data_IF_209288808870
#
_entry.id   IF_209288808870
#
_cell.length_a   1.000
_cell.length_b   1.000
_cell.length_c   1.000
_cell.angle_alpha   90.00
_cell.angle_beta   90.00
_cell.angle_gamma   90.00
#
_symmetry.space_group_name_H-M   'P 1'
#
loop_
_entity.id
_entity.type
_entity.pdbx_description
1 polymer ?
#
# COMPACT_ATOMS: atom_id res chain seq x y z
N UNK A 1 -3.69 5.17 20.99
CA UNK A 1 -2.76 6.37 20.53
C UNK A 1 -1.82 5.51 19.27
N UNK A 2 -1.90 6.15 17.90
CA UNK A 2 -0.93 5.16 17.12
C UNK A 2 0.43 6.60 16.68
N UNK A 3 1.50 5.64 16.86
CA UNK A 3 2.52 6.48 16.16
C UNK A 3 2.52 6.52 14.99
N UNK A 4 2.42 7.63 13.96
CA UNK A 4 2.78 7.59 12.76
C UNK A 4 4.09 8.33 11.90
N UNK A 5 4.71 8.30 11.88
CA UNK A 5 6.22 8.97 11.68
C UNK A 5 6.82 9.77 13.01
N UNK A 6 6.84 9.19 13.97
CA UNK A 6 6.88 10.07 14.96
C UNK A 6 5.84 11.07 15.38
N UNK A 7 4.53 11.02 15.01
CA UNK A 7 3.76 11.93 15.05
C UNK A 7 2.65 11.05 15.78
N UNK A 8 2.33 11.83 17.25
CA UNK A 8 1.16 10.45 17.73
C UNK A 8 -0.59 10.82 17.12
N UNK A 9 -0.88 10.25 16.79
CA UNK A 9 -2.83 10.15 16.22
C UNK A 9 -3.56 9.67 16.87
N UNK A 10 -4.30 10.38 17.30
CA UNK A 10 -6.04 9.64 17.89
C UNK A 10 -6.75 8.73 16.35
N UNK A 11 -7.03 7.85 16.79
CA UNK A 11 -8.06 6.80 15.75
C UNK A 11 -8.67 6.40 16.66
N UNK A 12 -9.77 5.88 16.21
CA UNK A 12 -11.03 5.29 16.97
C UNK A 12 -10.73 3.57 16.66
N UNK A 13 -10.74 3.23 18.10
CA UNK A 13 -9.90 1.93 18.24
C UNK A 13 -11.27 0.63 17.49
N UNK A 14 -12.48 1.17 17.01
CA UNK A 14 -13.49 0.16 16.30
C UNK A 14 -12.84 0.54 14.88
N UNK A 15 -11.94 1.74 14.52
CA UNK A 15 -11.34 1.88 13.04
C UNK A 15 -9.99 1.49 13.11
N UNK A 16 -9.43 0.55 14.15
CA UNK A 16 -8.28 -0.12 14.53
C UNK A 16 -8.00 -1.62 14.16
N UNK A 17 -7.85 -2.30 13.16
CA UNK A 17 -7.32 -3.84 13.92
C UNK A 17 -6.24 -4.66 14.10
N UNK A 18 -5.45 -4.56 14.95
CA UNK A 18 -4.05 -5.18 15.24
C UNK A 18 -3.87 -6.51 15.07
N UNK A 19 -3.11 -6.57 13.96
CA UNK A 19 -2.66 -8.30 13.83
C UNK A 19 -1.37 -8.62 13.81
N UNK A 20 -1.45 -9.89 14.32
CA UNK A 20 -0.12 -10.49 15.10
C UNK A 20 0.80 -11.18 14.00
N UNK A 21 0.15 -11.29 12.86
CA UNK A 21 1.10 -11.79 11.49
C UNK A 21 1.06 -10.49 10.72
N UNK A 22 2.20 -10.73 10.65
CA UNK A 22 2.78 -9.36 8.79
C UNK A 22 1.83 -10.55 7.73
N UNK A 23 1.29 -9.34 6.94
CA UNK A 23 0.40 -9.56 5.55
C UNK A 23 1.53 -10.56 4.44
N UNK A 24 1.49 -11.06 4.10
CA UNK A 24 1.93 -12.22 3.19
C UNK A 24 2.27 -12.00 1.45
N UNK A 25 0.61 -11.19 1.70
CA UNK A 25 0.48 -10.66 -0.28
C UNK A 25 0.65 -9.05 -0.31
N UNK A 26 1.06 -8.57 -1.16
CA UNK A 26 1.00 -7.31 -1.70
C UNK A 26 -0.12 -6.69 -1.05
N UNK A 27 -0.37 -5.31 -0.36
CA UNK A 27 -1.20 -4.97 -0.21
C UNK A 27 -1.69 -4.01 -1.13
N UNK A 28 -3.23 -3.75 -1.26
CA UNK A 28 -3.17 -2.17 -2.79
C UNK A 28 -3.75 -1.27 -1.38
N UNK A 29 -3.09 -0.28 -2.05
CA UNK A 29 -3.54 1.05 -1.32
C UNK A 29 -4.85 1.98 -2.84
N UNK A 30 -5.25 2.09 -2.28
CA UNK A 30 -6.74 2.59 -2.90
C UNK A 30 -6.29 4.57 -2.77
N UNK A 31 -6.33 5.49 -3.39
CA UNK A 31 -6.09 7.01 -2.80
C UNK A 31 -7.61 7.83 -3.68
N UNK A 32 -8.09 8.11 -2.50
CA UNK A 32 -9.64 8.90 -3.21
C UNK A 32 -9.45 9.99 -4.02
N UNK A 33 -10.32 10.33 -4.63
CA UNK A 33 -10.24 11.39 -5.70
C UNK A 33 -9.24 12.52 -5.61
N UNK A 34 -9.43 13.02 -4.20
CA UNK A 34 -9.48 14.32 -4.05
C UNK A 34 -8.32 14.52 -2.66
N UNK A 35 -7.68 13.09 -2.63
CA UNK A 35 -6.40 13.05 -2.15
C UNK A 35 -5.01 13.77 -2.18
N UNK A 36 -4.49 14.81 -1.58
CA UNK A 36 -3.48 15.33 -2.83
C UNK A 36 -2.21 14.30 -2.23
N UNK A 37 -2.01 13.96 -4.21
CA UNK A 37 -0.55 13.29 -4.28
C UNK A 37 0.59 14.21 -4.41
N UNK A 38 1.55 14.34 -3.45
CA UNK A 38 2.57 15.37 -3.97
C UNK A 38 3.11 14.94 -4.69
N UNK A 39 3.74 13.70 -5.09
CA UNK A 39 3.83 13.48 -6.33
C UNK A 39 3.58 12.95 -7.21
N UNK A 40 2.67 13.88 -7.99
CA UNK A 40 1.89 14.11 -9.00
C UNK A 40 2.80 14.69 -9.73
N UNK A 41 2.86 13.67 -10.98
CA UNK A 41 3.87 13.89 -12.36
C UNK A 41 5.32 14.11 -12.00
N UNK A 42 5.35 13.43 -11.04
CA UNK A 42 6.64 13.62 -10.72
C UNK A 42 7.11 11.46 -11.39
N UNK A 43 8.64 11.31 -10.88
CA UNK A 43 8.95 9.94 -11.08
C UNK A 43 8.59 9.15 -10.45
N UNK A 44 8.04 9.74 -8.89
CA UNK A 44 7.81 9.06 -8.14
C UNK A 44 6.28 8.41 -7.68
N UNK A 45 5.30 9.51 -9.02
CA UNK A 45 4.15 9.49 -8.97
C UNK A 45 3.40 7.66 -9.00
N UNK A 46 3.51 6.79 -8.08
CA UNK A 46 2.47 5.57 -8.01
C UNK A 46 1.52 5.76 -8.55
N UNK A 47 0.73 6.51 -8.97
CA UNK A 47 -0.67 6.96 -9.52
C UNK A 47 -1.99 6.47 -8.05
N UNK A 48 -2.97 6.42 -8.28
CA UNK A 48 -4.20 6.43 -7.61
C UNK A 48 -4.44 4.91 -6.86
N UNK A 49 -3.07 3.94 -7.34
CA UNK A 49 -3.43 2.65 -6.58
C UNK A 49 -1.93 2.40 -6.99
N UNK A 50 -1.54 1.78 -5.67
CA UNK A 50 -0.08 0.73 -5.61
C UNK A 50 -0.24 -0.12 -4.59
N UNK A 51 0.90 -0.76 -4.78
CA UNK A 51 1.11 -2.02 -3.73
C UNK A 51 2.12 -1.61 -2.62
N UNK A 52 1.73 -2.26 -1.72
CA UNK A 52 2.92 -2.34 -0.55
C UNK A 52 3.51 -3.77 -0.47
N UNK A 53 4.94 -3.76 -0.76
CA UNK A 53 5.22 -4.68 -0.78
C UNK A 53 5.96 -5.64 0.96
N UNK A 54 5.03 -6.85 0.96
CA UNK A 54 4.75 -7.80 2.67
C UNK A 54 6.47 -7.89 3.13
N UNK A 55 7.22 -7.82 2.68
CA UNK A 55 8.98 -8.36 2.96
C UNK A 55 9.33 -6.92 3.36
N UNK A 56 9.38 -5.28 2.71
CA UNK A 56 10.02 -4.36 3.04
C UNK A 56 9.42 -2.93 2.59
N UNK A 57 8.44 -3.29 3.07
CA UNK A 57 7.44 -1.86 3.20
C UNK A 57 7.56 -1.22 2.11
N UNK A 58 8.22 -1.23 0.68
CA UNK A 58 8.15 -0.63 -0.37
C UNK A 58 6.77 -0.22 -1.17
N UNK A 59 7.05 0.75 -1.70
CA UNK A 59 5.64 0.99 -2.61
C UNK A 59 5.75 0.40 -4.10
N UNK A 60 5.22 -0.27 -4.97
CA UNK A 60 4.96 -0.52 -5.98
C UNK A 60 3.95 0.10 -6.97
N UNK A 61 4.76 0.22 -8.06
CA UNK A 61 3.89 0.81 -9.04
C UNK A 61 3.16 0.12 -9.74
N UNK A 62 1.77 -0.03 -9.53
CA UNK A 62 1.01 -0.90 -10.39
C UNK A 62 0.67 -0.19 -11.95
N UNK A 63 1.24 -0.74 -12.70
CA UNK A 63 1.16 -0.25 -13.96
C UNK A 63 0.02 -0.94 -14.68
N UNK A 64 -0.57 -0.26 -16.11
CA UNK A 64 -1.46 -0.45 -16.65
C UNK A 64 -2.92 -0.58 -16.56
N UNK A 65 -3.79 -0.87 -16.85
CA UNK A 65 -5.61 -1.10 -17.03
C UNK A 65 -5.57 -2.02 -16.16
N UNK A 66 -5.37 -3.20 -16.74
CA UNK A 66 -5.45 -3.97 -16.12
C UNK A 66 -4.77 -4.51 -15.13
N UNK A 67 -5.28 -5.02 -13.89
CA UNK A 67 -5.47 -5.60 -12.38
C UNK A 67 -4.52 -6.55 -12.33
N UNK A 68 -3.22 -6.49 -11.99
CA UNK A 68 -2.15 -7.58 -12.30
C UNK A 68 -2.42 -8.87 -10.82
N UNK A 69 -2.42 -10.10 -11.12
CA UNK A 69 -2.46 -10.76 -10.60
C UNK A 69 -1.47 -10.79 -9.27
N UNK A 70 -0.32 -10.59 -9.97
CA UNK A 70 0.98 -11.25 -9.38
C UNK A 70 1.99 -9.98 -9.29
N UNK A 71 2.96 -9.45 -8.43
CA UNK A 71 3.91 -8.38 -8.86
C UNK A 71 5.28 -8.58 -8.35
N UNK A 72 6.48 -7.56 -8.73
CA UNK A 72 7.80 -7.97 -8.23
C UNK A 72 8.13 -6.46 -7.45
N UNK A 73 8.48 -6.89 -6.33
CA UNK A 73 9.29 -5.49 -5.63
C UNK A 73 10.40 -5.13 -6.66
N UNK A 74 10.43 -3.71 -7.07
CA UNK A 74 11.90 -3.23 -7.19
C UNK A 74 13.22 -2.89 -6.00
N UNK A 75 12.56 -3.03 -5.08
CA UNK A 75 13.46 -2.82 -3.67
C UNK A 75 14.38 -3.80 -3.05
N UNK A 76 13.41 -5.09 -3.11
CA UNK A 76 14.22 -5.94 -2.98
C UNK A 76 13.44 -7.49 -3.60
N UNK A 77 12.78 -7.13 -4.86
CA UNK A 77 13.36 -8.27 -5.38
C UNK A 77 12.29 -9.85 -5.69
N UNK A 78 10.97 -9.42 -4.13
CA UNK A 78 10.19 -10.13 -3.98
C UNK A 78 9.04 -9.97 -4.74
N UNK A 79 9.04 -11.40 -5.33
CA UNK A 79 7.39 -11.86 -6.62
C UNK A 79 6.13 -12.40 -5.51
N UNK A 80 5.42 -11.47 -5.73
CA UNK A 80 4.06 -12.48 -5.17
C UNK A 80 2.86 -11.90 -5.17
N UNK A 81 1.57 -12.84 -4.90
CA UNK A 81 0.00 -12.33 -5.26
C UNK A 81 0.18 -10.98 -4.52
N UNK A 82 -1.01 -10.12 -5.37
CA UNK A 82 -1.42 -8.55 -4.69
C UNK A 82 -3.01 -8.92 -4.65
N UNK A 83 -3.38 -8.52 -3.30
CA UNK A 83 -4.52 -8.53 -2.58
C UNK A 83 -5.81 -8.13 -2.61
N UNK A 84 -6.07 -8.08 -4.14
CA UNK A 84 -7.22 -7.01 -4.84
C UNK A 84 -8.39 -7.58 -4.08
N UNK A 85 -8.67 -8.15 -3.11
CA UNK A 85 -10.40 -8.59 -2.54
C UNK A 85 -9.92 -8.58 -0.81
N UNK A 86 -8.67 -8.54 -0.46
CA UNK A 86 -8.59 -8.64 0.68
C UNK A 86 -8.75 -7.32 1.53
N UNK A 87 -9.25 -6.05 0.91
CA UNK A 87 -9.76 -5.54 1.69
C UNK A 87 -11.41 -4.96 1.84
N UNK A 88 -11.99 -5.80 2.93
CA UNK A 88 -13.45 -6.55 3.33
C UNK A 88 -13.29 -4.94 4.69
#
# INVERSE_FOLDING_TARGET
MLDVSGQRVVVPQDMLEVRAKRPDRFTVVYRAYDDPNPARGTRADLGRRYAVCPVCASRVLLRGHVIPAVTTCQKCGHQGIVAWWETG
#
